data_IF_212335487258
#
_entry.id   IF_212335487258
#
_cell.length_a   1.000
_cell.length_b   1.000
_cell.length_c   1.000
_cell.angle_alpha   90.00
_cell.angle_beta   90.00
_cell.angle_gamma   90.00
#
_symmetry.space_group_name_H-M   'P 1'
#
loop_
_entity.id
_entity.type
_entity.pdbx_description
1 polymer ?
#
# COMPACT_ATOMS: atom_id res chain seq x y z
N UNK A 1 20.93 -8.46 2.62
CA UNK A 1 21.58 -7.74 1.46
C UNK A 1 22.34 -9.01 0.31
N UNK A 2 23.30 -9.20 0.79
CA UNK A 2 25.02 -10.24 0.24
C UNK A 2 23.80 -11.46 0.01
N UNK A 3 22.98 -12.19 0.85
CA UNK A 3 22.44 -13.17 0.80
C UNK A 3 21.58 -13.50 -0.04
N UNK A 4 20.63 -12.57 -0.17
CA UNK A 4 19.45 -11.89 -1.07
C UNK A 4 20.35 -12.00 -2.71
N UNK A 5 21.25 -11.38 -3.21
CA UNK A 5 22.46 -11.04 -4.45
C UNK A 5 22.13 -12.66 -4.75
N UNK A 6 23.38 -13.67 -3.76
CA UNK A 6 23.83 -14.64 -3.58
C UNK A 6 22.94 -15.41 -4.27
N UNK A 7 21.50 -15.53 -4.14
CA UNK A 7 20.43 -16.55 -4.31
C UNK A 7 20.07 -16.06 -5.45
N UNK A 8 19.82 -14.56 -5.74
CA UNK A 8 19.25 -14.54 -7.60
C UNK A 8 20.80 -14.37 -8.32
N UNK A 9 21.87 -14.62 -7.97
CA UNK A 9 23.13 -14.83 -9.23
C UNK A 9 23.39 -16.34 -9.02
N UNK A 10 22.84 -17.36 -8.27
CA UNK A 10 23.64 -18.51 -7.89
C UNK A 10 22.87 -19.29 -9.40
N UNK A 11 23.89 -20.45 -10.20
CA UNK A 11 23.22 -21.22 -11.00
C UNK A 11 22.57 -22.32 -11.20
N UNK A 12 21.70 -21.76 -10.28
CA UNK A 12 20.37 -23.13 -9.74
C UNK A 12 18.77 -23.15 -10.57
N UNK A 13 18.22 -23.71 -10.41
CA UNK A 13 16.46 -24.42 -10.80
C UNK A 13 16.15 -22.99 -10.19
N UNK A 14 15.98 -22.89 -8.91
CA UNK A 14 15.51 -21.90 -7.87
C UNK A 14 15.89 -20.24 -8.11
N UNK A 15 17.11 -19.71 -8.64
CA UNK A 15 17.86 -18.83 -8.91
C UNK A 15 17.00 -18.57 -10.30
N UNK A 16 16.74 -19.50 -11.33
CA UNK A 16 16.27 -18.94 -11.87
C UNK A 16 14.54 -18.42 -12.45
N UNK A 17 13.92 -19.27 -11.19
CA UNK A 17 12.28 -19.38 -11.20
C UNK A 17 12.71 -17.59 -10.70
N UNK A 18 13.20 -17.65 -9.42
CA UNK A 18 13.05 -16.20 -8.52
C UNK A 18 13.66 -15.08 -9.74
N UNK A 19 14.43 -15.25 -10.61
CA UNK A 19 14.83 -13.94 -11.27
C UNK A 19 13.88 -13.98 -12.90
N UNK A 20 12.80 -15.10 -13.05
CA UNK A 20 11.87 -14.85 -14.11
C UNK A 20 10.91 -13.56 -13.15
N UNK A 21 10.66 -13.62 -12.03
CA UNK A 21 9.77 -13.03 -11.30
C UNK A 21 10.21 -11.85 -11.04
N UNK A 22 11.35 -11.28 -9.98
CA UNK A 22 12.01 -10.68 -9.39
C UNK A 22 12.20 -9.29 -10.63
N UNK A 23 13.51 -9.99 -11.57
CA UNK A 23 13.67 -8.99 -12.98
C UNK A 23 12.57 -7.64 -13.45
N UNK A 24 11.37 -8.42 -14.04
CA UNK A 24 10.34 -7.77 -14.29
C UNK A 24 9.69 -6.59 -13.17
N UNK A 25 9.43 -7.57 -12.11
CA UNK A 25 9.28 -6.04 -10.99
C UNK A 25 10.56 -5.15 -10.87
N UNK A 26 11.35 -5.40 -10.37
CA UNK A 26 12.62 -4.49 -10.68
C UNK A 26 12.57 -3.40 -12.21
N UNK A 27 12.11 -3.72 -12.83
CA UNK A 27 11.39 -3.23 -14.24
C UNK A 27 11.14 -2.48 -14.21
N UNK A 28 9.81 -2.83 -13.92
CA UNK A 28 8.71 -1.78 -12.92
C UNK A 28 8.79 -0.87 -12.42
N UNK A 29 9.70 -1.42 -11.08
CA UNK A 29 10.10 -0.11 -10.09
C UNK A 29 10.98 0.88 -10.50
N UNK A 30 11.41 0.59 -11.68
CA UNK A 30 12.46 1.50 -12.34
C UNK A 30 11.44 2.40 -13.48
N UNK A 31 10.76 1.96 -13.56
CA UNK A 31 9.92 2.75 -14.43
C UNK A 31 8.95 3.77 -13.92
N UNK A 32 8.62 3.60 -12.91
CA UNK A 32 7.96 4.26 -12.03
C UNK A 32 8.54 5.32 -11.12
N UNK A 33 10.09 5.00 -11.41
CA UNK A 33 11.13 6.00 -10.93
C UNK A 33 11.44 7.08 -12.38
N UNK A 34 11.45 6.44 -13.20
CA UNK A 34 11.78 7.27 -14.59
C UNK A 34 10.62 8.02 -14.22
N UNK A 35 9.45 7.84 -14.62
CA UNK A 35 8.40 8.43 -14.73
C UNK A 35 8.31 9.42 -13.76
N UNK A 36 9.03 10.02 -12.59
CA UNK A 36 9.37 11.02 -11.41
C UNK A 36 7.85 11.05 -11.01
N UNK A 37 7.45 9.77 -10.97
CA UNK A 37 6.04 8.89 -10.21
C UNK A 37 6.38 9.40 -8.77
N UNK A 38 7.12 8.56 -8.31
CA UNK A 38 7.51 8.54 -6.93
C UNK A 38 8.81 8.83 -7.21
N UNK A 39 9.96 9.12 -5.52
CA UNK A 39 11.32 9.37 -4.93
C UNK A 39 11.60 7.46 -5.10
N UNK A 40 13.23 8.06 -5.43
CA UNK A 40 13.85 5.80 -5.09
C UNK A 40 13.67 5.58 -3.85
N UNK A 41 13.51 6.29 -2.66
CA UNK A 41 13.03 6.15 -1.07
C UNK A 41 11.91 6.12 -0.63
N UNK A 42 10.93 6.48 -1.09
CA UNK A 42 9.65 6.32 -1.32
C UNK A 42 8.93 5.06 -2.17
N UNK A 43 9.77 4.69 -3.46
CA UNK A 43 9.74 3.49 -3.95
C UNK A 43 10.24 2.16 -2.99
N UNK A 44 11.31 2.49 -2.74
CA UNK A 44 11.93 1.15 -1.65
C UNK A 44 11.59 0.88 -0.25
N UNK A 45 11.09 2.04 0.03
CA UNK A 45 10.53 2.76 2.02
C UNK A 45 9.03 1.64 1.34
N UNK A 46 8.20 1.79 0.29
CA UNK A 46 6.60 1.57 0.30
C UNK A 46 7.04 -0.28 0.31
N UNK A 47 7.74 -0.82 -0.51
CA UNK A 47 7.75 -2.31 -0.60
C UNK A 47 8.35 -3.11 0.98
N UNK A 48 9.41 -2.03 1.22
CA UNK A 48 9.99 -2.64 2.53
C UNK A 48 8.67 -2.42 3.71
N UNK A 49 8.24 -1.47 4.07
CA UNK A 49 7.20 -1.07 5.43
C UNK A 49 5.42 -1.55 4.38
N UNK A 50 5.39 -1.56 3.99
CA UNK A 50 3.99 -2.45 2.60
C UNK A 50 3.96 -3.25 2.88
N UNK A 51 5.30 -4.23 2.22
CA UNK A 51 5.48 -5.45 1.90
C UNK A 51 6.02 -6.33 3.06
N UNK A 52 6.82 -6.14 3.77
CA UNK A 52 7.66 -6.39 4.79
C UNK A 52 8.98 -7.35 3.81
N UNK A 53 8.74 -6.66 2.50
CA UNK A 53 10.62 -6.62 1.84
C UNK A 53 11.62 -6.43 2.46
N UNK A 54 13.17 -7.47 2.74
CA UNK A 54 13.79 -7.12 3.43
C UNK A 54 14.64 -6.09 3.04
N UNK A 55 14.80 -6.05 1.59
CA UNK A 55 15.28 -4.53 0.49
C UNK A 55 14.06 -3.86 -0.15
N UNK A 56 14.44 -2.74 -0.51
CA UNK A 56 13.44 -2.08 -1.80
C UNK A 56 14.11 -2.42 -3.05
N UNK A 57 12.92 -2.63 -3.78
CA UNK A 57 13.38 -2.74 -5.20
C UNK A 57 14.33 -1.68 -6.25
N UNK A 58 14.59 -0.53 -5.92
CA UNK A 58 15.91 -0.13 -6.97
C UNK A 58 17.30 -0.28 -5.84
N UNK A 59 17.45 -0.26 -4.76
CA UNK A 59 17.88 -0.63 -3.71
C UNK A 59 18.56 -2.16 -3.81
N UNK A 60 18.12 -3.23 -4.43
CA UNK A 60 18.42 -4.17 -5.19
C UNK A 60 18.53 -4.26 -6.35
N UNK A 61 18.14 -3.19 -7.18
CA UNK A 61 19.19 -2.81 -8.36
C UNK A 61 20.54 -2.68 -8.14
N UNK A 62 20.56 -1.76 -7.49
CA UNK A 62 22.34 -1.28 -6.90
C UNK A 62 22.80 -2.57 -6.42
N UNK A 63 22.02 -3.52 -5.77
CA UNK A 63 23.32 -4.36 -5.45
C UNK A 63 23.69 -5.34 -6.09
N UNK A 64 22.29 -5.98 -7.07
CA UNK A 64 22.72 -6.85 -8.31
C UNK A 64 23.42 -6.32 -9.25
N UNK A 65 23.71 -4.85 -9.66
CA UNK A 65 23.91 -4.45 -10.79
C UNK A 65 22.92 -3.78 -11.74
N UNK A 66 23.11 -2.59 -12.28
CA UNK A 66 21.99 -2.39 -13.24
C UNK A 66 22.46 -3.63 -14.29
N UNK A 67 23.27 -3.49 -14.80
CA UNK A 67 24.20 -4.38 -15.82
C UNK A 67 23.46 -5.49 -15.85
N UNK A 68 23.15 -6.51 -14.93
CA UNK A 68 23.22 -8.09 -14.47
C UNK A 68 21.57 -7.89 -15.07
N UNK A 69 20.84 -7.01 -14.42
CA UNK A 69 19.39 -7.09 -14.24
C UNK A 69 18.78 -6.60 -15.82
N UNK A 70 19.64 -5.85 -16.48
CA UNK A 70 19.76 -5.58 -18.05
C UNK A 70 19.30 -6.87 -18.95
N UNK A 71 20.51 -7.57 -18.60
CA UNK A 71 21.17 -8.83 -19.17
C UNK A 71 19.83 -9.63 -19.05
N UNK A 72 19.49 -9.59 -18.15
CA UNK A 72 18.11 -10.86 -17.50
C UNK A 72 17.04 -10.52 -17.94
N UNK A 73 16.61 -9.24 -18.60
CA UNK A 73 15.31 -8.72 -18.79
C UNK A 73 15.72 -8.92 -20.32
N UNK A 74 16.74 -8.50 -21.40
CA UNK A 74 16.80 -8.89 -22.48
C UNK A 74 16.77 -10.24 -23.05
N UNK A 75 17.12 -11.15 -22.19
CA UNK A 75 17.00 -12.60 -22.27
C UNK A 75 15.84 -12.76 -22.18
N UNK A 76 14.95 -12.21 -21.19
CA UNK A 76 13.42 -12.65 -20.81
C UNK A 76 12.61 -12.03 -21.64
N UNK A 77 12.76 -11.24 -22.72
CA UNK A 77 12.10 -10.45 -23.21
C UNK A 77 12.12 -11.11 -24.98
N UNK A 78 13.63 -11.44 -25.17
CA UNK A 78 13.83 -12.37 -26.39
C UNK A 78 13.24 -13.37 -26.77
N UNK A 79 12.84 -14.32 -25.03
CA UNK A 79 11.87 -15.11 -24.79
C UNK A 79 10.31 -15.54 -25.07
N UNK A 80 9.93 -14.44 -24.67
CA UNK A 80 8.58 -14.34 -24.63
C UNK A 80 8.28 -13.12 -25.45
N UNK A 81 8.79 -12.20 -26.12
CA UNK A 81 8.18 -10.64 -26.94
C UNK A 81 7.77 -10.09 -26.12
N UNK A 82 7.67 -9.91 -24.52
CA UNK A 82 6.48 -9.29 -23.50
C UNK A 82 6.78 -7.67 -23.68
N UNK A 83 6.37 -6.77 -23.96
CA UNK A 83 6.97 -5.47 -23.92
C UNK A 83 7.64 -5.07 -22.25
N UNK A 84 6.74 -5.85 -21.30
CA UNK A 84 6.66 -5.35 -19.74
C UNK A 84 8.73 -5.88 -19.55
N UNK A 85 8.92 -6.50 -20.28
CA UNK A 85 10.18 -7.49 -20.25
C UNK A 85 11.67 -6.35 -20.83
N UNK A 86 10.94 -5.64 -21.73
CA UNK A 86 12.18 -4.53 -22.40
C UNK A 86 12.52 -3.26 -21.11
N UNK A 87 13.62 -3.71 -21.05
CA UNK A 87 14.25 -2.83 -20.20
C UNK A 87 14.33 -1.59 -19.91
N UNK A 88 13.88 -0.91 -18.97
CA UNK A 88 13.94 0.47 -18.64
C UNK A 88 14.82 1.59 -19.06
N UNK A 89 14.56 2.50 -20.09
CA UNK A 89 15.72 3.50 -20.03
C UNK A 89 16.65 3.85 -19.28
N UNK A 90 16.21 4.09 -17.81
CA UNK A 90 17.25 4.13 -16.64
C UNK A 90 17.76 2.77 -16.24
N UNK A 91 17.70 1.96 -16.47
CA UNK A 91 18.10 0.63 -16.11
C UNK A 91 19.61 0.68 -17.49
N UNK A 92 19.15 0.80 -18.45
CA UNK A 92 19.69 0.55 -19.70
C UNK A 92 20.87 1.96 -19.25
N UNK A 93 20.67 3.10 -18.88
CA UNK A 93 21.87 4.33 -18.69
C UNK A 93 22.49 4.09 -17.52
N UNK A 94 22.19 3.68 -16.65
CA UNK A 94 22.69 3.26 -15.61
C UNK A 94 23.41 1.73 -15.52
N UNK A 95 23.28 1.14 -16.03
CA UNK A 95 23.93 -0.29 -16.58
C UNK A 95 25.35 -0.08 -17.55
N UNK A 96 25.37 1.07 -18.81
CA UNK A 96 25.84 1.74 -19.21
C UNK A 96 27.21 2.82 -18.57
N UNK A 97 26.82 3.98 -17.48
CA UNK A 97 27.32 4.55 -16.95
C UNK A 97 28.01 4.26 -15.42
N UNK A 98 27.45 2.32 -15.07
CA UNK A 98 28.16 2.47 -14.11
C UNK A 98 27.59 3.33 -12.74
N UNK A 99 26.67 3.47 -12.93
CA UNK A 99 25.81 4.58 -11.54
C UNK A 99 25.58 3.51 -10.92
N UNK A 100 24.60 3.97 -10.00
CA UNK A 100 23.53 3.55 -9.23
C UNK A 100 22.87 4.38 -9.24
N UNK A 101 21.46 4.30 -8.60
CA UNK A 101 20.11 4.80 -7.97
C UNK A 101 20.40 5.72 -6.72
N UNK A 102 21.02 5.42 -6.03
CA UNK A 102 21.57 5.82 -4.77
C UNK A 102 22.68 7.34 -5.08
N UNK A 103 23.86 6.67 -6.44
CA UNK A 103 24.27 8.19 -6.50
C UNK A 103 23.51 8.69 -7.44
N UNK A 104 22.50 8.23 -8.39
CA UNK A 104 21.30 9.30 -9.33
C UNK A 104 20.71 10.00 -8.03
N UNK A 105 19.94 9.48 -7.42
CA UNK A 105 19.35 10.17 -6.34
C UNK A 105 20.02 11.64 -6.08
N UNK A 106 19.22 12.57 -6.40
CA UNK A 106 19.31 14.01 -5.98
C UNK A 106 19.53 13.73 -5.14
N UNK A 107 20.65 14.84 -3.83
CA UNK A 107 20.87 14.98 -2.81
C UNK A 107 20.30 16.17 -2.03
N UNK A 108 18.79 16.02 -2.20
CA UNK A 108 17.74 16.85 -1.99
C UNK A 108 17.31 15.70 -0.98
N UNK A 109 17.85 15.80 0.52
CA UNK A 109 17.54 15.17 1.57
C UNK A 109 16.30 15.95 1.72
N UNK A 110 14.74 15.29 1.68
CA UNK A 110 13.49 15.98 1.85
C UNK A 110 14.00 16.67 3.40
N UNK A 111 13.46 17.94 3.69
CA UNK A 111 13.60 18.64 4.60
C UNK A 111 12.56 17.95 5.48
N UNK A 112 12.93 17.07 6.90
CA UNK A 112 11.48 16.38 8.05
C UNK A 112 10.17 17.29 6.98
N UNK A 113 9.94 16.52 7.33
CA UNK A 113 7.95 17.36 6.97
C UNK A 113 7.35 17.77 7.64
N UNK A 114 6.72 19.02 7.47
CA UNK A 114 6.38 20.39 8.65
C UNK A 114 4.57 20.09 8.82
N UNK A 115 4.38 20.56 9.83
CA UNK A 115 2.64 20.24 10.14
C UNK A 115 2.33 22.20 9.89
N UNK A 116 2.25 22.03 8.90
CA UNK A 116 1.30 23.63 8.36
C UNK A 116 0.19 23.76 9.19
N UNK A 117 -0.71 22.81 9.60
CA UNK A 117 -2.21 22.81 10.10
C UNK A 117 -1.92 21.91 11.39
N UNK A 118 -2.09 22.81 12.38
CA UNK A 118 -2.48 21.66 13.59
C UNK A 118 -3.21 20.86 13.83
N UNK A 119 -2.92 19.74 14.08
CA UNK A 119 -3.70 18.54 13.83
C UNK A 119 -3.88 18.39 15.70
N UNK A 120 -4.82 18.42 16.71
CA UNK A 120 -5.16 18.15 17.71
C UNK A 120 -6.39 16.78 17.97
N UNK A 121 -7.76 17.04 16.90
CA UNK A 121 -8.61 16.28 17.10
C UNK A 121 -8.97 15.93 15.69
N UNK A 122 -9.05 14.43 15.73
CA UNK A 122 -9.19 13.69 14.62
C UNK A 122 -10.53 13.35 14.60
N UNK A 123 -11.36 13.06 13.29
CA UNK A 123 -12.46 12.39 12.74
C UNK A 123 -12.28 11.17 12.20
N UNK A 124 -12.94 10.09 12.09
CA UNK A 124 -12.93 8.96 11.35
C UNK A 124 -14.53 8.88 11.16
N UNK A 125 -14.39 8.40 9.63
CA UNK A 125 -15.99 8.14 9.09
C UNK A 125 -15.85 6.57 8.79
N UNK A 126 -16.41 5.84 9.24
CA UNK A 126 -16.55 4.10 8.93
C UNK A 126 -16.58 3.56 10.60
N UNK A 127 -16.88 2.38 10.06
CA UNK A 127 -17.08 0.81 11.07
C UNK A 127 -16.08 -0.24 10.95
N UNK A 128 -15.57 -0.50 9.99
CA UNK A 128 -15.01 -1.59 9.35
C UNK A 128 -14.02 -1.67 9.94
N UNK A 129 -12.98 -2.91 9.43
CA UNK A 129 -11.34 -3.31 10.18
C UNK A 129 -9.98 -1.95 10.00
N UNK A 130 -10.54 -1.52 8.93
CA UNK A 130 -9.40 -0.27 8.43
C UNK A 130 -9.79 0.58 9.32
N UNK A 131 -10.73 1.15 9.70
CA UNK A 131 -11.83 2.66 10.60
C UNK A 131 -11.31 2.22 11.81
N UNK A 132 -11.50 1.04 12.31
CA UNK A 132 -11.37 0.49 14.12
C UNK A 132 -9.71 0.56 13.92
N UNK A 133 -9.11 0.52 13.23
CA UNK A 133 -7.62 0.37 13.34
C UNK A 133 -6.63 1.79 13.33
N UNK A 134 -7.39 2.93 12.63
CA UNK A 134 -7.11 4.11 12.22
C UNK A 134 -7.61 4.81 13.47
N UNK A 135 -8.85 4.69 14.17
CA UNK A 135 -8.83 5.02 15.47
C UNK A 135 -8.10 4.97 16.36
N UNK A 136 -7.87 3.55 16.46
CA UNK A 136 -6.71 2.85 17.58
C UNK A 136 -5.35 3.39 17.65
N UNK A 137 -4.88 3.76 16.23
CA UNK A 137 -3.74 4.24 16.01
C UNK A 137 -3.67 5.90 16.35
N UNK A 138 -4.20 6.62 15.90
CA UNK A 138 -4.57 7.89 16.13
C UNK A 138 -4.66 8.58 17.96
N UNK A 139 -5.59 7.45 18.51
CA UNK A 139 -5.87 7.53 20.13
C UNK A 139 -4.57 7.35 20.83
N UNK A 140 -3.95 5.95 20.56
CA UNK A 140 -2.49 5.90 21.28
C UNK A 140 -1.29 7.16 20.77
N UNK A 141 -1.50 7.75 19.84
CA UNK A 141 -0.85 8.63 19.67
C UNK A 141 -1.13 9.59 20.60
N UNK A 142 -2.40 9.78 21.08
CA UNK A 142 -2.60 11.31 21.88
C UNK A 142 -3.41 11.59 21.66
N UNK A 143 -3.60 11.62 20.48
CA UNK A 143 -5.00 12.43 20.04
C UNK A 143 -6.22 11.74 20.25
N UNK A 144 -7.38 13.32 20.33
CA UNK A 144 -8.56 12.95 20.48
C UNK A 144 -9.72 12.69 19.24
N UNK A 145 -10.35 11.37 19.16
CA UNK A 145 -11.03 11.12 18.09
C UNK A 145 -12.10 10.64 18.55
N UNK A 146 -12.95 11.24 17.52
CA UNK A 146 -14.42 11.21 17.56
C UNK A 146 -14.45 10.00 15.75
N UNK A 147 -14.81 9.24 16.09
CA UNK A 147 -15.59 8.39 14.88
C UNK A 147 -17.10 8.31 14.91
N UNK A 148 -17.23 8.00 13.70
CA UNK A 148 -18.77 8.25 13.21
C UNK A 148 -18.98 6.59 12.63
N UNK A 149 -20.40 6.48 12.91
CA UNK A 149 -20.83 5.21 12.23
C UNK A 149 -22.61 4.97 11.82
N UNK A 150 -22.92 4.41 11.53
CA UNK A 150 -24.03 4.34 10.88
C UNK A 150 -25.19 4.23 11.85
N UNK A 151 -25.10 3.97 12.76
CA UNK A 151 -26.02 3.11 14.09
C UNK A 151 -25.22 3.34 15.47
N UNK A 152 -25.17 3.04 16.37
CA UNK A 152 -25.06 2.49 17.61
C UNK A 152 -24.53 1.02 17.98
N UNK A 153 -24.98 0.43 17.53
CA UNK A 153 -24.63 -0.85 17.40
C UNK A 153 -23.26 -1.26 16.71
N UNK A 154 -22.88 -0.27 15.31
CA UNK A 154 -21.82 -0.28 14.84
C UNK A 154 -20.77 0.90 15.47
N UNK A 155 -20.84 1.89 15.99
CA UNK A 155 -19.87 2.62 16.76
C UNK A 155 -19.55 1.60 18.05
N UNK A 156 -20.46 1.17 19.10
CA UNK A 156 -20.29 0.18 19.68
C UNK A 156 -18.89 -1.30 19.61
N UNK A 157 -19.46 -1.87 18.12
CA UNK A 157 -18.50 -2.66 17.66
C UNK A 157 -17.01 -2.38 17.28
N UNK A 158 -16.79 -0.99 17.23
CA UNK A 158 -15.84 -0.40 17.01
C UNK A 158 -14.97 -0.05 18.44
N UNK A 159 -15.46 0.12 19.18
CA UNK A 159 -15.32 0.51 20.73
C UNK A 159 -14.45 -1.31 21.40
N UNK A 160 -15.36 -2.07 20.94
CA UNK A 160 -15.47 -3.58 21.75
C UNK A 160 -13.73 -4.48 20.64
N UNK A 161 -13.71 -3.85 19.78
CA UNK A 161 -12.91 -4.12 18.93
C UNK A 161 -11.47 -3.86 19.47
N UNK A 162 -11.25 -1.94 19.78
CA UNK A 162 -9.87 -1.33 20.01
C UNK A 162 -9.35 -2.05 21.92
N UNK A 163 -10.97 -2.25 22.12
CA UNK A 163 -10.70 -3.04 23.72
C UNK A 163 -9.90 -4.04 23.84
N UNK A 164 -10.52 -4.84 22.69
CA UNK A 164 -10.09 -6.29 22.11
C UNK A 164 -8.75 -6.30 22.14
N UNK A 165 -8.30 -5.32 21.36
CA UNK A 165 -6.60 -5.13 20.78
C UNK A 165 -5.97 -4.56 21.93
N UNK A 166 -6.08 -3.74 22.63
CA UNK A 166 -5.76 -3.15 23.75
C UNK A 166 -5.48 -4.52 24.88
N UNK A 167 -6.38 -4.87 25.13
CA UNK A 167 -6.51 -6.18 25.91
C UNK A 167 -4.85 -6.89 25.59
N UNK A 168 -5.18 -7.42 24.37
CA UNK A 168 -4.33 -8.43 24.05
C UNK A 168 -2.72 -7.77 24.32
N UNK A 169 -2.61 -6.41 24.10
CA UNK A 169 -1.53 -5.67 24.04
C UNK A 169 -1.13 -5.81 25.72
N UNK A 170 -1.55 -6.05 26.87
CA UNK A 170 -2.02 -5.88 28.02
C UNK A 170 -1.12 -7.27 28.62
N UNK A 171 -1.70 -8.09 27.71
CA UNK A 171 -1.96 -9.49 28.49
C UNK A 171 0.06 -10.09 27.32
N UNK A 172 0.38 -8.89 26.60
CA UNK A 172 1.67 -9.38 26.09
C UNK A 172 2.78 -8.24 26.51
N UNK A 173 2.10 -7.72 27.42
CA UNK A 173 3.44 -6.75 28.20
C UNK A 173 3.65 -5.23 27.30
N UNK A 174 2.81 -5.21 26.41
CA UNK A 174 2.83 -4.25 25.80
C UNK A 174 2.36 -2.94 25.95
N UNK A 175 1.41 -2.72 26.98
CA UNK A 175 0.51 -1.60 27.08
C UNK A 175 0.42 -2.22 28.77
N UNK A 176 -0.14 -0.95 29.42
CA UNK A 176 -0.44 -1.05 31.23
C UNK A 176 -1.73 -0.90 30.82
N UNK A 177 -2.96 -0.75 32.01
CA UNK A 177 -4.03 -0.73 32.35
C UNK A 177 -4.20 1.18 32.19
N UNK A 178 -3.59 1.99 32.72
CA UNK A 178 -3.50 3.16 32.85
C UNK A 178 -3.63 3.61 31.48
N UNK A 179 -2.57 2.89 30.70
CA UNK A 179 -2.54 3.66 29.05
C UNK A 179 -3.77 3.34 28.57
N UNK A 180 -4.36 1.95 28.47
CA UNK A 180 -5.53 1.80 27.92
C UNK A 180 -6.71 2.42 28.64
N UNK A 181 -6.60 3.37 29.29
CA UNK A 181 -7.36 3.95 30.07
C UNK A 181 -7.53 5.07 29.64
N UNK A 182 -6.70 5.63 29.54
CA UNK A 182 -6.09 7.35 28.88
C UNK A 182 -6.38 7.01 27.06
N UNK A 183 -6.10 5.92 26.63
CA UNK A 183 -6.48 5.67 24.92
C UNK A 183 -7.93 5.49 24.73
N UNK A 184 -8.73 5.35 25.82
CA UNK A 184 -9.99 4.47 25.69
C UNK A 184 -10.57 6.13 26.00
N UNK A 185 -10.57 6.97 26.98
CA UNK A 185 -10.63 8.23 27.58
C UNK A 185 -10.93 9.43 26.18
N UNK A 186 -9.93 8.64 25.27
CA UNK A 186 -9.66 10.01 24.01
C UNK A 186 -10.73 9.47 22.78
N UNK A 187 -11.83 8.47 22.93
CA UNK A 187 -12.44 8.28 21.86
C UNK A 187 -14.14 8.78 22.24
N UNK A 188 -14.43 9.16 21.15
CA UNK A 188 -15.77 9.77 21.12
C UNK A 188 -16.66 9.38 19.96
N UNK A 189 -17.57 8.76 20.49
CA UNK A 189 -18.63 7.24 19.60
C UNK A 189 -19.47 8.45 18.76
N UNK A 190 -19.83 8.34 17.72
CA UNK A 190 -21.33 9.13 16.87
C UNK A 190 -21.50 8.36 16.25
N UNK A 191 -22.88 9.13 15.99
CA UNK A 191 -23.93 8.48 14.76
C UNK A 191 -24.24 9.50 13.79
N UNK A 192 -24.20 10.89 13.86
CA UNK A 192 -24.42 12.04 13.72
C UNK A 192 -22.94 12.59 13.47
N UNK A 193 -22.86 12.78 12.02
CA UNK A 193 -21.94 13.30 11.36
C UNK A 193 -21.44 14.90 11.64
N UNK A 194 -22.42 15.41 12.23
CA UNK A 194 -22.30 17.11 12.84
C UNK A 194 -21.68 16.86 14.14
N UNK A 195 -20.90 15.38 14.62
CA UNK A 195 -20.05 15.45 15.83
C UNK A 195 -18.12 15.70 15.65
N UNK A 196 -18.52 16.02 13.73
CA UNK A 196 -16.85 16.32 12.90
C UNK A 196 -16.87 17.41 12.89
N UNK A 197 -17.96 18.61 13.16
CA UNK A 197 -17.71 20.05 13.10
C UNK A 197 -16.48 20.84 13.28
N UNK A 198 -15.83 20.66 14.06
CA UNK A 198 -14.27 21.31 14.86
C UNK A 198 -13.02 20.13 15.15
N UNK A 199 -13.16 19.06 14.25
CA UNK A 199 -11.68 18.45 13.96
C UNK A 199 -10.89 18.83 12.89
N UNK A 200 -9.99 18.48 13.18
CA UNK A 200 -8.71 19.12 12.13
C UNK A 200 -8.22 18.38 10.87
N UNK A 201 -9.01 16.99 11.33
CA UNK A 201 -8.67 15.67 9.85
C UNK A 201 -9.81 15.04 10.30
N UNK A 202 -10.50 14.65 8.94
CA UNK A 202 -11.49 13.60 8.71
C UNK A 202 -10.56 12.54 8.25
N UNK A 203 -10.33 11.53 8.49
CA UNK A 203 -9.84 10.02 7.70
C UNK A 203 -11.43 9.32 7.45
N UNK A 204 -11.49 9.13 5.68
CA UNK A 204 -12.66 8.66 5.27
C UNK A 204 -12.46 7.00 5.40
N UNK A 205 -12.83 6.21 6.00
CA UNK A 205 -12.62 4.22 5.95
C UNK A 205 -13.94 3.75 5.89
N UNK A 206 -15.43 4.32 5.04
CA UNK A 206 -16.32 3.60 4.44
C UNK A 206 -15.92 2.72 3.19
N UNK A 207 -16.72 2.56 2.89
CA UNK A 207 -17.00 1.05 1.74
C UNK A 207 -16.23 1.49 0.68
N UNK A 208 -15.59 1.08 -0.43
CA UNK A 208 -15.12 1.07 -1.78
C UNK A 208 -15.79 1.53 -2.77
N UNK A 209 -16.73 2.16 -2.79
CA UNK A 209 -17.75 3.05 -3.48
C UNK A 209 -17.61 4.45 -3.90
N UNK A 210 -17.57 4.72 -4.79
CA UNK A 210 -16.59 6.21 -5.60
C UNK A 210 -18.41 7.05 -4.93
N UNK A 211 -19.46 6.49 -5.73
CA UNK A 211 -20.53 7.82 -5.34
C UNK A 211 -21.08 8.03 -3.81
N UNK A 212 -20.43 6.89 -3.04
CA UNK A 212 -21.36 7.04 -1.31
C UNK A 212 -20.02 7.74 -1.18
N UNK A 213 -18.49 7.75 -1.24
CA UNK A 213 -17.83 8.23 -1.08
C UNK A 213 -17.93 9.94 -1.57
N UNK A 214 -18.29 10.31 -2.95
CA UNK A 214 -18.56 11.11 -2.72
C UNK A 214 -19.84 12.23 -2.22
N UNK A 215 -21.15 11.73 -2.03
CA UNK A 215 -21.40 12.34 -1.43
C UNK A 215 -21.15 12.28 0.07
N UNK A 216 -20.31 11.38 0.93
CA UNK A 216 -19.97 11.80 2.13
C UNK A 216 -19.00 13.41 2.30
N UNK A 217 -18.07 13.22 0.76
CA UNK A 217 -17.28 14.77 0.97
C UNK A 217 -17.97 15.72 0.68
N UNK A 218 -19.02 15.72 -0.17
CA UNK A 218 -19.86 16.87 -0.23
C UNK A 218 -20.51 17.00 1.04
N UNK A 219 -20.47 15.99 1.99
CA UNK A 219 -21.25 16.45 3.46
C UNK A 219 -20.38 17.12 4.68
N UNK A 220 -18.91 16.50 4.45
CA UNK A 220 -17.56 16.68 5.15
C UNK A 220 -17.25 18.03 4.42
N UNK A 221 -17.40 18.60 3.70
CA UNK A 221 -17.34 20.03 3.06
C UNK A 221 -17.80 20.70 3.95
N UNK A 222 -19.17 20.93 4.25
CA UNK A 222 -20.35 21.30 4.40
C UNK A 222 -20.20 21.28 6.28
N UNK A 223 -19.80 20.06 6.69
CA UNK A 223 -19.81 19.96 8.50
C UNK A 223 -18.30 20.30 8.62
N UNK A 224 -17.30 20.41 8.59
CA UNK A 224 -15.92 20.34 9.14
C UNK A 224 -15.82 22.01 8.74
N UNK A 225 -15.26 22.08 9.99
CA UNK A 225 -14.76 23.96 10.03
C UNK A 225 -13.65 24.15 8.85
N UNK A 226 -14.06 25.35 8.18
CA UNK A 226 -12.51 25.75 7.37
C UNK A 226 -10.90 25.37 7.52
N UNK A 227 -10.44 24.90 6.60
CA UNK A 227 -9.27 24.24 6.85
C UNK A 227 -8.68 23.18 7.60
N UNK A 228 -9.92 22.23 8.26
CA UNK A 228 -10.14 21.04 8.04
C UNK A 228 -9.52 20.57 7.12
N UNK A 229 -8.55 19.27 7.32
CA UNK A 229 -7.75 18.08 6.19
C UNK A 229 -9.25 17.46 5.88
N UNK A 230 -9.18 16.61 4.48
CA UNK A 230 -10.35 15.57 4.09
C UNK A 230 -9.83 14.55 3.17
N UNK A 231 -9.34 13.61 4.26
CA UNK A 231 -8.33 12.40 3.73
C UNK A 231 -9.45 11.39 3.62
N UNK A 232 -8.84 10.38 2.60
CA UNK A 232 -9.47 9.30 2.39
C UNK A 232 -8.60 8.23 2.41
N UNK A 233 -8.88 6.89 2.59
CA UNK A 233 -8.03 5.52 2.73
C UNK A 233 -8.11 4.87 1.55
N UNK A 234 -8.73 5.21 0.57
CA UNK A 234 -8.95 4.37 -0.84
C UNK A 234 -7.46 3.32 -0.79
N UNK A 235 -8.25 2.70 -1.76
CA UNK A 235 -7.19 1.78 -2.16
C UNK A 235 -6.67 1.92 -3.87
N UNK A 236 -7.68 2.31 -4.27
CA UNK A 236 -7.82 2.22 -6.12
C UNK A 236 -8.91 3.35 -6.41
N UNK A 237 -9.80 4.38 -6.22
CA UNK A 237 -10.54 5.51 -6.30
C UNK A 237 -9.67 6.32 -5.95
N UNK A 238 -10.26 7.53 -6.97
CA UNK A 238 -9.27 8.46 -7.58
C UNK A 238 -9.42 9.82 -6.31
N UNK A 239 -8.25 10.07 -6.16
CA UNK A 239 -8.45 11.12 -4.70
C UNK A 239 -9.06 12.48 -5.30
N UNK A 240 -8.51 12.59 -6.30
CA UNK A 240 -9.40 13.57 -7.38
C UNK A 240 -10.67 13.94 -7.29
N UNK A 241 -10.85 12.90 -7.89
CA UNK A 241 -13.22 12.66 -7.85
C UNK A 241 -13.29 13.26 -6.45
N UNK A 242 -12.89 12.56 -5.69
CA UNK A 242 -13.36 13.21 -3.95
C UNK A 242 -12.95 14.34 -3.73
N UNK A 243 -11.79 15.26 -4.44
CA UNK A 243 -11.43 16.40 -3.82
C UNK A 243 -12.54 17.84 -5.22
N UNK A 244 -12.70 17.27 -5.61
CA UNK A 244 -13.68 17.20 -7.01
C UNK A 244 -15.54 17.69 -6.47
N UNK A 245 -15.49 16.85 -5.59
CA UNK A 245 -16.58 16.72 -4.73
C UNK A 245 -16.82 17.85 -3.59
N UNK A 246 -15.77 18.26 -3.35
CA UNK A 246 -15.75 19.56 -2.68
C UNK A 246 -15.46 21.06 -2.97
N UNK A 247 -15.62 21.91 -2.40
CA UNK A 247 -15.51 23.42 -2.14
C UNK A 247 -13.95 23.91 -1.89
N UNK A 248 -13.14 23.06 -1.47
CA UNK A 248 -11.88 22.84 -0.83
C UNK A 248 -11.03 21.95 -1.63
N UNK A 249 -10.70 21.50 -2.70
CA UNK A 249 -10.01 20.79 -3.30
C UNK A 249 -8.73 20.54 -3.01
N UNK A 250 -7.92 21.66 -2.70
CA UNK A 250 -6.61 21.94 -1.93
C UNK A 250 -6.65 20.89 -0.63
N UNK A 251 -7.63 21.01 0.35
CA UNK A 251 -7.57 20.21 1.55
C UNK A 251 -7.83 18.61 1.47
N UNK A 252 -7.88 18.14 0.41
CA UNK A 252 -8.15 16.90 0.17
C UNK A 252 -7.35 15.94 -0.17
N UNK A 253 -6.66 15.04 0.78
CA UNK A 253 -5.17 14.27 0.38
C UNK A 253 -6.06 12.99 0.61
N UNK A 254 -5.19 11.71 -0.05
CA UNK A 254 -4.96 10.26 0.25
C UNK A 254 -3.91 10.24 0.99
N UNK A 255 -4.75 8.82 1.95
CA UNK A 255 -3.65 8.62 3.61
C UNK A 255 -4.41 6.67 2.95
N UNK A 256 -3.73 5.95 2.45
CA UNK A 256 -3.82 4.85 2.13
C UNK A 256 -2.94 4.23 3.48
N UNK A 257 -3.67 3.55 4.69
CA UNK A 257 -3.09 2.55 5.60
C UNK A 257 -2.94 1.26 5.26
N UNK A 258 -2.45 0.71 5.38
CA UNK A 258 -1.83 -0.85 5.26
C UNK A 258 -2.96 -2.14 6.21
N UNK A 259 -3.54 -3.05 6.01
CA UNK A 259 -4.22 -3.89 7.23
C UNK A 259 -2.92 -4.43 7.64
N UNK A 260 -2.96 -5.26 8.97
CA UNK A 260 -3.93 -4.05 10.00
C UNK A 260 -2.96 -2.14 10.39
N UNK A 261 -4.30 -1.92 10.48
CA UNK A 261 -3.32 -0.73 10.66
C UNK A 261 -2.90 -0.25 11.77
N UNK A 262 -3.14 -0.57 12.89
CA UNK A 262 -1.90 -0.50 14.02
C UNK A 262 -0.63 -1.60 13.99
N UNK A 263 -0.60 -2.23 13.02
CA UNK A 263 0.69 -3.13 13.06
C UNK A 263 1.32 -2.69 11.62
N UNK A 264 0.94 -2.21 10.85
CA UNK A 264 1.38 -1.88 9.44
C UNK A 264 2.12 -0.30 9.57
N UNK A 265 3.44 -0.32 9.03
CA UNK A 265 4.39 1.22 9.36
C UNK A 265 3.85 1.98 7.97
N UNK A 266 3.62 1.69 6.68
CA UNK A 266 3.36 2.44 6.04
C UNK A 266 2.23 3.07 5.68
N UNK A 267 2.26 4.21 5.41
CA UNK A 267 1.55 5.10 5.02
C UNK A 267 1.73 5.43 3.55
N UNK A 268 1.16 5.39 2.65
CA UNK A 268 0.70 6.21 1.08
C UNK A 268 -0.03 7.52 1.39
N UNK A 269 0.92 8.75 1.45
CA UNK A 269 0.25 9.83 1.27
C UNK A 269 0.23 10.25 -0.32
N UNK A 270 -1.21 10.56 -0.72
CA UNK A 270 -1.20 10.21 -2.19
C UNK A 270 -1.60 11.68 -2.14
N UNK A 271 -1.34 12.71 -3.08
CA UNK A 271 -1.51 13.91 -3.58
C UNK A 271 -2.17 13.87 -5.45
N UNK A 272 -3.28 14.30 -4.93
CA UNK A 272 -4.15 14.76 -6.22
C UNK A 272 -3.50 16.17 -7.10
N UNK A 273 -3.78 16.72 -8.31
CA UNK A 273 -2.79 17.82 -8.89
C UNK A 273 -3.26 19.23 -7.87
N UNK A 274 -4.84 19.21 -7.23
CA UNK A 274 -5.18 20.26 -6.61
C UNK A 274 -4.86 19.54 -5.20
N UNK A 275 -4.08 18.72 -4.41
CA UNK A 275 -3.43 19.08 -2.93
C UNK A 275 -2.91 20.11 -2.98
N UNK A 276 -2.81 20.54 -1.56
CA UNK A 276 -2.28 21.80 -1.51
C UNK A 276 -0.43 21.08 -1.23
N UNK A 277 0.65 21.50 -1.36
CA UNK A 277 1.77 21.17 -0.82
C UNK A 277 2.12 20.93 1.09
N UNK A 278 0.91 21.93 1.77
CA UNK A 278 0.89 22.14 2.85
C UNK A 278 0.43 21.42 3.66
N UNK A 279 -0.95 20.23 3.07
CA UNK A 279 -1.97 19.26 3.10
C UNK A 279 -1.03 18.12 3.49
N UNK A 280 -0.33 17.90 2.31
CA UNK A 280 0.57 16.90 1.90
C UNK A 280 1.42 16.97 2.93
N UNK A 281 2.47 17.91 3.41
CA UNK A 281 3.32 17.45 4.55
C UNK A 281 2.56 17.67 5.83
N UNK A 282 1.50 18.39 6.28
CA UNK A 282 1.35 18.38 7.44
C UNK A 282 0.42 16.57 7.47
N UNK A 283 0.33 16.14 6.34
CA UNK A 283 -0.41 14.66 6.45
C UNK A 283 1.20 13.58 6.66
N UNK A 284 2.28 14.24 6.14
CA UNK A 284 3.32 13.29 6.67
C UNK A 284 3.87 13.13 7.98
N UNK A 285 4.01 14.42 8.41
CA UNK A 285 4.23 14.62 9.78
C UNK A 285 3.33 14.24 10.80
N UNK A 286 1.87 14.00 10.45
CA UNK A 286 0.91 13.42 11.22
C UNK A 286 1.45 12.20 11.63
N UNK A 287 1.64 11.59 9.98
CA UNK A 287 2.07 10.03 10.21
C UNK A 287 3.05 9.42 10.92
N UNK A 288 4.22 10.79 10.79
CA UNK A 288 5.00 10.18 11.36
C UNK A 288 5.02 10.18 13.34
N UNK A 289 4.58 11.11 13.73
CA UNK A 289 4.16 11.64 15.15
C UNK A 289 2.91 10.07 15.36
N UNK A 290 2.38 9.46 14.47
CA UNK A 290 1.34 8.30 14.97
C UNK A 290 2.41 6.92 14.80
N UNK A 291 3.70 7.41 14.58
CA UNK A 291 4.51 6.31 14.39
C UNK A 291 4.63 5.68 13.30
N UNK A 292 4.02 6.00 12.17
CA UNK A 292 3.96 5.39 10.65
C UNK A 292 5.49 6.09 9.98
N UNK A 293 5.15 5.29 8.85
CA UNK A 293 5.99 5.78 7.95
C UNK A 293 5.78 6.28 6.96
N UNK A 294 5.09 7.48 6.39
CA UNK A 294 4.78 8.29 4.82
C UNK A 294 5.55 8.09 4.02
N UNK A 295 4.71 7.99 3.17
CA UNK A 295 5.79 8.21 1.37
C UNK A 295 4.58 8.96 0.32
N UNK A 296 5.42 9.67 -0.50
CA UNK A 296 4.25 10.08 -1.02
C UNK A 296 4.43 9.84 -2.51
N UNK A 297 3.29 9.82 -3.65
CA UNK A 297 2.94 9.62 -4.70
C UNK A 297 1.59 10.25 -5.51
N UNK A 298 1.49 10.47 -6.43
CA UNK A 298 0.51 11.17 -7.32
C UNK A 298 -0.57 9.94 -6.91
N UNK A 299 -2.01 10.70 -7.39
CA UNK A 299 -2.94 9.82 -7.70
C UNK A 299 -2.82 8.93 -9.18
N UNK A 300 -2.83 8.03 -8.36
CA UNK A 300 -3.21 6.91 -9.67
C UNK A 300 -3.54 5.22 -9.27
N UNK A 301 -3.84 4.84 -9.91
CA UNK A 301 -4.76 3.42 -10.10
C UNK A 301 -3.34 2.60 -8.56
N UNK A 302 -3.73 2.14 -7.83
CA UNK A 302 -2.81 0.96 -7.21
C UNK A 302 -1.76 1.83 -6.10
N UNK A 303 -1.48 3.18 -6.46
CA UNK A 303 -0.31 3.42 -5.70
C UNK A 303 0.72 3.03 -6.50
N UNK A 304 1.82 2.96 -5.20
CA UNK A 304 3.01 2.54 -5.23
C UNK A 304 3.27 0.56 -4.79
N UNK A 305 2.84 0.59 -3.57
CA UNK A 305 2.43 -0.99 -3.41
C UNK A 305 1.44 -1.80 -4.31
N UNK A 306 0.53 -1.77 -4.51
CA UNK A 306 -0.24 -1.65 -5.49
C UNK A 306 -0.03 -2.29 -6.94
N UNK A 307 0.38 -1.25 -7.55
CA UNK A 307 1.17 -1.01 -8.95
C UNK A 307 2.29 -1.88 -9.17
N UNK A 308 3.32 -2.02 -7.89
CA UNK A 308 3.79 -2.97 -8.17
C UNK A 308 4.00 -4.99 -8.04
N UNK A 309 3.19 -5.03 -6.82
CA UNK A 309 2.68 -6.18 -6.15
C UNK A 309 2.11 -6.93 -6.78
N UNK A 310 0.96 -6.37 -7.44
CA UNK A 310 -0.20 -7.08 -8.08
C UNK A 310 0.36 -7.77 -9.35
N UNK A 311 0.75 -6.51 -10.02
CA UNK A 311 1.59 -7.42 -11.27
C UNK A 311 2.47 -8.59 -11.16
N UNK A 312 3.21 -8.61 -10.37
CA UNK A 312 4.76 -9.61 -10.17
C UNK A 312 3.56 -10.67 -9.16
N UNK A 313 2.53 -10.38 -8.58
CA UNK A 313 2.34 -12.07 -8.01
C UNK A 313 1.06 -12.16 -9.31
N UNK A 314 0.70 -11.48 -10.49
CA UNK A 314 -0.09 -12.04 -11.48
C UNK A 314 0.94 -13.12 -12.34
N UNK A 315 2.45 -12.41 -12.20
CA UNK A 315 3.14 -12.96 -13.25
C UNK A 315 3.53 -14.11 -12.77
N UNK A 316 3.67 -14.46 -11.48
CA UNK A 316 3.57 -15.65 -10.54
C UNK A 316 2.74 -16.77 -11.21
N UNK A 317 1.13 -16.65 -10.44
CA UNK A 317 0.37 -17.29 -11.49
C UNK A 317 0.51 -17.55 -12.56
N UNK A 318 0.94 -16.76 -13.60
CA UNK A 318 1.16 -17.10 -15.60
C UNK A 318 2.28 -18.18 -15.68
N UNK A 319 3.09 -17.97 -15.05
CA UNK A 319 4.28 -18.88 -14.53
C UNK A 319 4.57 -20.54 -14.68
N UNK A 320 3.21 -20.37 -13.39
CA UNK A 320 2.54 -21.68 -13.12
C UNK A 320 1.37 -22.28 -13.99
N UNK A 321 1.11 -21.41 -14.23
CA UNK A 321 0.07 -21.99 -15.77
C UNK A 321 0.80 -22.28 -17.08
N UNK A 322 1.48 -21.74 -17.31
CA UNK A 322 3.09 -21.98 -18.38
C UNK A 322 2.94 -23.65 -18.10
N UNK A 323 3.02 -24.11 -16.79
CA UNK A 323 3.81 -25.25 -16.40
C UNK A 323 5.01 -25.31 -16.31
N UNK A 324 5.89 -24.08 -16.45
CA UNK A 324 7.14 -24.03 -16.41
C UNK A 324 8.08 -24.18 -14.87
N UNK A 325 6.76 -23.89 -13.72
CA UNK A 325 7.19 -24.32 -12.74
C UNK A 325 5.80 -24.50 -11.68
N UNK A 326 6.11 -25.53 -10.72
CA UNK A 326 4.46 -25.75 -9.78
C UNK A 326 4.75 -24.56 -9.08
N UNK A 327 3.84 -24.77 -8.46
CA UNK A 327 3.10 -23.63 -7.14
C UNK A 327 4.64 -23.54 -5.86
N UNK A 328 4.72 -25.00 -5.43
CA UNK A 328 5.54 -25.31 -4.23
C UNK A 328 7.03 -24.67 -4.56
N UNK A 329 6.91 -24.81 -5.92
CA UNK A 329 8.95 -24.37 -6.34
C UNK A 329 8.66 -23.00 -6.73
N UNK A 330 7.93 -21.89 -6.92
CA UNK A 330 7.92 -20.81 -7.16
C UNK A 330 7.59 -20.33 -5.80
N UNK A 331 6.96 -20.60 -4.83
CA UNK A 331 6.72 -19.70 -3.34
C UNK A 331 8.15 -20.34 -2.69
N UNK A 332 8.45 -21.46 -2.55
CA UNK A 332 10.18 -21.87 -2.08
C UNK A 332 11.08 -20.87 -2.47
N UNK A 333 11.12 -20.57 -4.16
CA UNK A 333 12.22 -19.42 -4.96
C UNK A 333 12.00 -18.43 -4.23
N UNK A 334 11.18 -17.83 -3.85
CA UNK A 334 10.65 -16.25 -3.59
C UNK A 334 10.72 -16.63 -2.34
N UNK A 335 10.80 -17.12 -1.26
CA UNK A 335 11.27 -17.32 0.27
C UNK A 335 12.67 -17.57 0.47
N UNK A 336 13.26 -18.30 -0.63
CA UNK A 336 14.70 -18.76 -0.46
C UNK A 336 15.57 -16.97 -0.96
N UNK A 337 14.78 -15.99 -1.73
CA UNK A 337 15.46 -14.62 -1.55
C UNK A 337 14.82 -13.68 -0.61
N UNK A 338 14.29 -14.47 0.90
CA UNK A 338 14.24 -13.78 2.18
C UNK A 338 12.86 -12.84 2.17
N UNK A 339 12.10 -13.32 0.98
CA UNK A 339 10.59 -12.67 0.78
C UNK A 339 9.78 -13.60 2.04
N UNK A 340 9.11 -12.42 2.62
CA UNK A 340 8.66 -13.19 4.38
C UNK A 340 7.54 -14.04 3.65
N UNK A 341 6.86 -14.13 2.45
CA UNK A 341 5.94 -15.15 2.37
C UNK A 341 6.00 -15.56 0.73
N UNK A 342 5.67 -16.48 0.04
CA UNK A 342 5.60 -16.73 -1.25
C UNK A 342 4.36 -16.37 -2.42
N UNK A 343 4.79 -16.05 -3.55
CA UNK A 343 3.47 -15.31 -4.15
C UNK A 343 1.78 -15.70 -3.83
N UNK A 344 1.65 -17.60 -3.86
CA UNK A 344 0.46 -17.99 -3.97
C UNK A 344 0.29 -18.06 -2.17
N UNK A 345 1.13 -18.23 -1.34
CA UNK A 345 0.68 -18.20 0.31
C UNK A 345 0.14 -16.52 0.27
N UNK A 346 0.84 -15.52 -0.45
CA UNK A 346 0.56 -13.98 -0.24
C UNK A 346 -1.18 -13.69 -0.73
N UNK A 347 -1.52 -14.24 -2.11
CA UNK A 347 -2.89 -14.01 -2.56
C UNK A 347 -3.87 -14.70 -1.84
N UNK A 348 -3.35 -15.69 -1.25
CA UNK A 348 -4.39 -16.71 0.02
C UNK A 348 -4.57 -15.76 0.92
N UNK A 349 -3.35 -14.69 1.31
CA UNK A 349 -3.62 -14.07 3.09
C UNK A 349 -4.44 -12.75 2.37
N UNK A 350 -4.11 -12.26 1.13
CA UNK A 350 -4.58 -10.66 0.66
C UNK A 350 -6.23 -11.14 0.45
N UNK A 351 -5.98 -12.06 -0.34
CA UNK A 351 -7.65 -12.92 -0.79
C UNK A 351 -7.63 -12.79 -2.15
N UNK A 352 -8.30 -14.07 -2.60
CA UNK A 352 -8.04 -13.83 -3.74
C UNK A 352 -9.05 -12.89 -5.29
N UNK A 353 -9.88 -12.20 -4.37
CA UNK A 353 -11.39 -11.76 -4.66
C UNK A 353 -11.20 -10.51 -5.04
N UNK A 354 -9.80 -10.24 -4.21
CA UNK A 354 -9.53 -8.74 -3.82
C UNK A 354 -8.24 -8.43 -4.58
N UNK A 355 -7.69 -9.57 -4.85
CA UNK A 355 -6.49 -9.67 -5.81
C UNK A 355 -6.83 -9.54 -7.21
N UNK A 356 -8.15 -10.38 -7.44
CA UNK A 356 -8.23 -9.89 -8.91
C UNK A 356 -8.83 -8.77 -9.40
N UNK A 357 -9.61 -7.77 -7.95
CA UNK A 357 -10.56 -6.64 -8.77
C UNK A 357 -8.94 -5.95 -8.17
N UNK A 358 -8.17 -5.57 -7.66
CA UNK A 358 -7.11 -4.74 -8.04
C UNK A 358 -6.40 -4.94 -9.50
N UNK A 359 -5.92 -5.94 -9.36
CA UNK A 359 -5.23 -6.28 -10.49
C UNK A 359 -6.15 -5.93 -12.33
N UNK A 360 -7.66 -5.54 -12.15
CA UNK A 360 -8.26 -5.59 -13.34
C UNK A 360 -8.36 -3.92 -12.88
N UNK A 361 -8.43 -3.63 -12.15
CA UNK A 361 -8.28 -2.15 -11.98
C UNK A 361 -7.05 -1.65 -12.73
N UNK A 362 -6.01 -2.20 -11.98
CA UNK A 362 -4.67 -2.01 -12.74
C UNK A 362 -4.51 -1.61 -14.40
N UNK A 363 -5.07 -3.07 -14.94
CA UNK A 363 -5.48 -3.43 -16.37
C UNK A 363 -6.31 -1.88 -17.29
N UNK A 364 -7.57 -2.07 -16.34
CA UNK A 364 -8.67 -1.03 -17.17
C UNK A 364 -7.53 0.69 -17.01
N UNK A 365 -7.29 0.94 -15.98
CA UNK A 365 -6.25 2.03 -16.20
C UNK A 365 -5.16 1.92 -17.07
N UNK A 366 -4.57 1.16 -17.04
CA UNK A 366 -2.74 1.41 -17.79
C UNK A 366 -2.88 0.64 -19.41
N UNK A 367 -4.15 -0.18 -19.44
CA UNK A 367 -4.25 -0.79 -20.80
C UNK A 367 -2.63 -1.65 -21.10
N UNK A 368 -2.45 -2.53 -20.19
CA UNK A 368 -1.07 -3.23 -20.02
C UNK A 368 -1.21 -4.85 -19.80
N UNK A 369 -1.84 -5.45 -21.45
CA UNK A 369 -2.18 -7.12 -22.04
C UNK A 369 -1.61 -7.73 -21.13
N UNK A 370 0.10 -7.54 -20.35
CA UNK A 370 0.99 -8.46 -19.73
C UNK A 370 0.48 -8.45 -18.31
N UNK A 371 -0.76 -7.48 -18.18
CA UNK A 371 -1.30 -7.21 -16.40
C UNK A 371 -2.66 -7.66 -16.76
N UNK A 372 -3.05 -8.67 -17.50
CA UNK A 372 -4.33 -9.24 -17.76
C UNK A 372 -4.62 -10.36 -16.88
N UNK A 373 -5.85 -9.73 -16.02
CA UNK A 373 -5.33 -11.62 -14.34
C UNK A 373 -5.53 -12.84 -15.29
N UNK A 374 -4.41 -13.16 -14.24
CA UNK A 374 -4.49 -14.71 -14.81
C UNK A 374 -5.49 -15.68 -14.64
N UNK A 375 -6.24 -16.61 -15.62
CA UNK A 375 -7.13 -17.47 -15.66
C UNK A 375 -7.66 -18.35 -14.78
N UNK A 376 -6.46 -18.84 -13.89
CA UNK A 376 -6.40 -19.47 -12.76
C UNK A 376 -6.96 -18.50 -11.29
N UNK A 377 -6.64 -17.15 -11.26
CA UNK A 377 -7.11 -16.29 -10.28
C UNK A 377 -8.61 -16.07 -10.77
N UNK A 378 -9.00 -15.66 -11.62
CA UNK A 378 -10.68 -15.53 -11.96
C UNK A 378 -10.99 -17.21 -11.41
N UNK A 379 -10.79 -18.24 -12.25
CA UNK A 379 -11.27 -19.64 -11.90
C UNK A 379 -11.54 -19.80 -9.98
N UNK A 380 -10.38 -19.62 -9.55
CA UNK A 380 -10.57 -19.70 -7.88
C UNK A 380 -11.64 -18.41 -7.27
N UNK A 381 -11.69 -17.53 -7.70
CA UNK A 381 -12.66 -16.42 -7.42
C UNK A 381 -14.32 -17.08 -8.01
N UNK A 382 -14.45 -17.67 -8.88
CA UNK A 382 -15.77 -18.05 -9.68
C UNK A 382 -15.77 -19.35 -8.75
N UNK A 383 -15.17 -20.54 -8.02
CA UNK A 383 -15.24 -21.27 -7.34
C UNK A 383 -15.38 -21.00 -5.92
N UNK A 384 -15.26 -19.68 -5.31
CA UNK A 384 -15.07 -18.90 -4.41
C UNK A 384 -14.31 -19.66 -3.35
N UNK A 385 -12.84 -20.13 -4.07
CA UNK A 385 -11.47 -20.57 -3.60
C UNK A 385 -11.12 -18.71 -3.04
N UNK A 386 -11.44 -18.50 -2.10
CA UNK A 386 -11.19 -16.92 -2.14
C UNK A 386 -9.96 -16.67 -1.44
N UNK A 387 -9.03 -18.38 -0.40
CA UNK A 387 -7.75 -18.07 0.04
C UNK A 387 -7.86 -18.37 1.45
N UNK A 388 -7.31 -18.09 2.73
CA UNK A 388 -7.62 -18.27 3.68
C UNK A 388 -8.84 -17.81 4.49
N UNK A 389 -9.52 -16.73 4.20
CA UNK A 389 -11.12 -16.49 4.56
C UNK A 389 -11.92 -17.51 4.04
N UNK A 390 -11.83 -18.44 3.36
CA UNK A 390 -12.63 -19.36 2.84
C UNK A 390 -12.14 -20.88 2.90
N UNK A 391 -10.33 -20.93 3.90
CA UNK A 391 -10.05 -22.25 3.72
C UNK A 391 -9.56 -23.10 2.41
N UNK A 392 -9.66 -22.53 1.80
CA UNK A 392 -9.45 -22.50 0.16
C UNK A 392 -8.97 -21.57 -0.79
N UNK A 393 -7.46 -21.72 -1.08
CA UNK A 393 -7.38 -20.62 -2.43
C UNK A 393 -6.23 -21.34 -3.21
N UNK A 394 -4.67 -21.15 -3.32
CA UNK A 394 -4.07 -21.53 -4.32
C UNK A 394 -3.38 -22.31 -3.36
N UNK A 395 -3.29 -22.35 -2.05
CA UNK A 395 -3.40 -23.79 -1.48
C UNK A 395 -4.84 -23.94 -0.07
N UNK A 396 -4.29 -25.10 0.58
CA UNK A 396 -5.58 -25.45 1.58
C UNK A 396 -5.19 -25.15 3.13
N UNK A 397 -5.86 -24.76 3.69
CA UNK A 397 -5.77 -24.04 5.08
C UNK A 397 -6.80 -24.60 6.19
#
# INVERSE_FOLDING_TARGET
MQEIVDRLTADDRGAEIARTLVYPYLNHAATMYESGYATKDDIDASMRFGCGYPIGPLALVDALGAATVVEGLRAQHAGTGDPLHEPAPVLVKLAESSETFEAAADAGADAAPQKHHPVAKVGVVGTGTMASGIVEVFAKAGHDVVFVGRSDDKVAAVQARIEKNLDRAIAKGRLTEDEKSDVIGRLTAATDRHALDDVDIVVEAIAEDLDVKLELFRDLDRITKPGAILATTTSSLSIASCAEATSRPQDVVGMHFFNPAPVMKLVEVVSADSTSPEVAETVKALCLDVGKHPVSCGDRAGFIVNALLFPYLNDAVTLHESGAASLEEIDTALKETKLPMGPFELLDVVGNDVSLAIQQTLVSTFGHEGWTPAPTLERLVAEGKLGRKTGEGFHTY
#
